data_IF_495822905099
#
_entry.id   IF_495822905099
#
_cell.length_a   1.000
_cell.length_b   1.000
_cell.length_c   1.000
_cell.angle_alpha   90.00
_cell.angle_beta   90.00
_cell.angle_gamma   90.00
#
_symmetry.space_group_name_H-M   'P 1'
#
loop_
_entity.id
_entity.type
_entity.pdbx_description
1 polymer ?
#
# COMPACT_ATOMS: atom_id res chain seq x y z
N UNK A 1 -6.84 -11.60 17.01
CA UNK A 1 -6.41 -11.47 15.74
C UNK A 1 -6.44 -9.66 16.03
N UNK A 2 -5.48 -9.07 15.32
CA UNK A 2 -5.36 -7.14 15.46
C UNK A 2 -6.87 -7.09 14.75
N UNK A 3 -7.76 -5.82 15.47
CA UNK A 3 -8.87 -5.50 14.07
C UNK A 3 -8.41 -4.73 12.84
N UNK A 4 -9.21 -4.13 12.14
CA UNK A 4 -8.71 -3.25 11.42
C UNK A 4 -8.65 -1.78 11.75
N UNK A 5 -8.73 -1.44 13.01
CA UNK A 5 -8.55 -0.10 13.90
C UNK A 5 -7.04 -0.28 14.41
N UNK A 6 -6.89 -1.37 14.88
CA UNK A 6 -5.64 -1.37 15.14
C UNK A 6 -4.27 -1.34 14.55
N UNK A 7 -4.61 -2.61 12.86
CA UNK A 7 -3.96 -2.21 12.29
C UNK A 7 -3.67 -0.85 11.39
N UNK A 8 -4.69 0.01 10.95
CA UNK A 8 -4.56 1.42 10.86
C UNK A 8 -4.03 2.36 11.87
N UNK A 9 -4.39 2.02 13.08
CA UNK A 9 -3.91 2.96 13.93
C UNK A 9 -2.79 2.95 13.93
N UNK A 10 -2.17 1.91 14.31
CA UNK A 10 -0.30 1.06 14.10
C UNK A 10 0.06 1.88 13.37
N UNK A 11 0.00 1.69 11.78
CA UNK A 11 0.44 2.29 10.61
C UNK A 11 0.16 3.83 10.28
N UNK A 12 -1.12 4.67 10.83
CA UNK A 12 -1.12 5.59 11.09
C UNK A 12 -0.09 6.19 12.04
N UNK A 13 0.36 5.44 13.21
CA UNK A 13 1.04 6.23 14.16
C UNK A 13 2.66 6.94 13.37
N UNK A 14 2.90 6.11 12.01
CA UNK A 14 4.03 6.77 11.37
C UNK A 14 3.99 7.69 10.29
N UNK A 15 2.09 7.81 10.01
CA UNK A 15 1.87 8.98 8.95
C UNK A 15 1.15 9.62 9.40
N UNK A 16 1.45 10.88 10.07
CA UNK A 16 0.32 12.02 10.43
C UNK A 16 0.76 13.20 9.74
N UNK A 17 1.93 12.99 9.28
CA UNK A 17 2.30 14.42 8.20
C UNK A 17 1.50 14.47 6.83
N UNK A 18 0.68 15.59 6.27
CA UNK A 18 0.23 15.17 5.38
C UNK A 18 0.72 15.50 4.37
N UNK A 19 2.24 15.89 3.99
CA UNK A 19 3.13 15.40 3.00
C UNK A 19 3.61 14.24 2.90
N UNK A 20 4.02 13.12 3.49
CA UNK A 20 3.91 11.97 3.75
C UNK A 20 2.83 11.29 3.25
N UNK A 21 1.15 11.71 3.76
CA UNK A 21 -0.07 10.57 3.31
C UNK A 21 -0.22 11.46 1.67
N UNK A 22 0.29 12.00 1.66
CA UNK A 22 0.40 12.74 -0.02
C UNK A 22 1.62 11.76 -0.92
N UNK A 23 2.72 11.34 -0.39
CA UNK A 23 3.25 10.74 -0.77
C UNK A 23 2.90 9.52 -1.12
N UNK A 24 2.58 8.71 -0.04
CA UNK A 24 1.77 7.90 0.07
C UNK A 24 0.64 7.05 -1.20
N UNK A 25 0.01 8.66 -1.61
CA UNK A 25 -1.47 8.08 -2.25
C UNK A 25 -0.73 7.74 -3.49
N UNK A 26 0.75 8.09 -4.15
CA UNK A 26 1.16 7.96 -5.35
C UNK A 26 2.26 6.61 -5.13
N UNK A 27 3.11 7.00 -4.37
CA UNK A 27 4.49 5.77 -4.22
C UNK A 27 3.65 3.96 -3.80
N UNK A 28 2.83 3.99 -3.39
CA UNK A 28 2.63 2.65 -2.40
C UNK A 28 1.58 2.11 -3.95
N UNK A 29 0.54 2.61 -4.73
CA UNK A 29 0.18 1.86 -5.79
C UNK A 29 1.33 1.78 -7.04
N UNK A 30 2.49 2.16 -7.23
CA UNK A 30 3.30 2.24 -7.72
C UNK A 30 4.50 0.87 -7.48
N UNK A 31 4.45 0.83 -6.40
CA UNK A 31 4.94 -0.37 -5.84
C UNK A 31 4.46 -1.39 -6.18
N UNK A 32 2.87 -1.28 -5.31
CA UNK A 32 1.77 -2.65 -5.68
C UNK A 32 1.89 -2.87 -7.07
N UNK A 33 1.96 -2.07 -7.72
CA UNK A 33 1.94 -2.68 -9.40
C UNK A 33 3.21 -3.07 -9.94
N UNK A 34 4.25 -2.58 -9.36
CA UNK A 34 5.78 -2.87 -9.69
C UNK A 34 5.73 -4.21 -9.11
N UNK A 35 5.67 -4.35 -8.07
CA UNK A 35 5.27 -6.18 -7.61
C UNK A 35 4.58 -6.89 -8.30
N UNK A 36 3.49 -6.45 -8.59
CA UNK A 36 2.79 -7.35 -9.27
C UNK A 36 2.97 -7.70 -10.88
N UNK A 37 4.03 -6.95 -11.25
CA UNK A 37 4.68 -6.81 -12.52
C UNK A 37 5.50 -7.67 -12.45
N UNK A 38 6.75 -7.65 -11.43
CA UNK A 38 7.63 -8.53 -11.17
C UNK A 38 7.63 -9.92 -11.01
N UNK A 39 6.26 -9.95 -10.04
CA UNK A 39 5.82 -11.37 -9.77
C UNK A 39 5.13 -12.27 -10.87
N UNK A 40 4.82 -11.26 -11.60
CA UNK A 40 4.22 -12.28 -13.08
C UNK A 40 5.10 -13.13 -14.08
N UNK A 41 5.87 -12.58 -13.64
CA UNK A 41 7.19 -14.25 -14.48
C UNK A 41 7.44 -14.74 -13.05
N UNK A 42 7.84 -16.40 -13.35
CA UNK A 42 7.33 -17.57 -13.99
C UNK A 42 5.62 -17.37 -13.75
N UNK A 43 5.40 -17.89 -15.16
CA UNK A 43 3.69 -18.36 -15.04
C UNK A 43 3.31 -19.90 -15.66
N UNK A 44 2.28 -20.52 -14.67
CA UNK A 44 2.42 -21.70 -15.02
C UNK A 44 0.68 -22.20 -15.42
N UNK A 45 0.63 -22.79 -16.49
CA UNK A 45 -0.82 -23.12 -16.71
C UNK A 45 -1.36 -24.49 -16.13
N UNK A 46 -2.52 -24.22 -15.09
CA UNK A 46 -2.91 -25.08 -14.38
C UNK A 46 -4.34 -25.28 -14.75
N UNK A 47 -4.99 -26.28 -15.20
CA UNK A 47 -6.28 -26.34 -16.10
C UNK A 47 -7.09 -25.37 -16.66
N UNK A 48 -6.29 -24.88 -17.29
CA UNK A 48 -6.67 -23.73 -17.99
C UNK A 48 -6.88 -22.22 -17.49
N UNK A 49 -6.00 -21.98 -16.25
CA UNK A 49 -5.55 -20.75 -15.36
C UNK A 49 -4.55 -20.47 -15.99
N UNK A 50 -3.67 -19.24 -15.59
CA UNK A 50 -2.72 -19.07 -15.64
C UNK A 50 -2.56 -18.52 -14.10
N UNK A 51 -1.27 -18.88 -13.46
CA UNK A 51 -1.19 -18.74 -12.36
C UNK A 51 0.64 -18.44 -12.11
N UNK A 52 0.84 -17.19 -11.53
CA UNK A 52 2.22 -16.50 -11.24
C UNK A 52 2.25 -16.30 -9.69
N UNK A 53 3.18 -15.96 -9.14
CA UNK A 53 3.73 -16.01 -7.91
C UNK A 53 2.62 -14.09 -7.94
N UNK A 54 2.45 -13.32 -8.32
CA UNK A 54 1.68 -12.32 -7.96
C UNK A 54 0.25 -12.77 -7.76
N UNK A 55 -0.84 -13.69 -8.51
CA UNK A 55 -1.52 -14.12 -8.21
C UNK A 55 -1.84 -15.08 -6.96
N UNK A 56 -0.83 -15.71 -6.13
CA UNK A 56 -0.58 -16.02 -5.04
C UNK A 56 -0.51 -14.67 -3.90
N UNK A 57 0.30 -14.10 -4.38
CA UNK A 57 0.47 -13.20 -2.60
C UNK A 57 -0.65 -11.90 -3.14
N UNK A 58 -1.42 -11.88 -4.30
CA UNK A 58 -3.08 -11.09 -4.25
C UNK A 58 -4.20 -12.21 -3.87
N UNK A 59 -3.60 -13.11 -4.21
CA UNK A 59 -5.08 -13.96 -3.39
C UNK A 59 -4.60 -14.16 -1.52
N UNK A 60 -3.87 -14.11 -1.07
CA UNK A 60 -3.01 -13.64 0.46
C UNK A 60 -3.82 -12.75 0.52
N UNK A 61 -3.84 -11.78 -0.57
CA UNK A 61 -3.63 -10.37 0.46
C UNK A 61 -5.32 -9.64 0.25
N UNK A 62 -6.18 -10.38 -0.98
CA UNK A 62 -7.62 -10.89 -0.67
C UNK A 62 -8.11 -11.07 0.07
N UNK A 63 -7.53 -12.47 0.94
CA UNK A 63 -8.08 -13.21 1.76
C UNK A 63 -7.43 -12.42 2.96
N UNK A 64 -6.58 -11.38 3.38
CA UNK A 64 -6.64 -10.82 4.49
C UNK A 64 -7.14 -9.61 4.93
N UNK A 65 -7.81 -9.12 4.01
CA UNK A 65 -8.52 -8.18 3.79
C UNK A 65 -9.44 -7.83 3.92
N UNK A 66 -10.51 -9.40 3.45
CA UNK A 66 -11.66 -9.36 3.49
C UNK A 66 -11.95 -10.69 5.27
N UNK A 67 -11.07 -10.69 5.51
CA UNK A 67 -10.68 -11.02 6.50
C UNK A 67 -10.86 -10.27 7.97
N UNK A 68 -10.76 -8.70 7.67
CA UNK A 68 -10.52 -7.68 8.48
C UNK A 68 -11.87 -6.50 8.46
N UNK A 69 -12.38 -6.79 7.15
CA UNK A 69 -13.40 -6.27 6.66
C UNK A 69 -14.16 -6.14 5.73
N UNK A 70 -15.63 -6.71 5.39
CA UNK A 70 -15.98 -6.97 4.37
C UNK A 70 -16.00 -5.71 3.10
N UNK A 71 -16.14 -5.07 3.18
CA UNK A 71 -16.51 -3.72 2.58
C UNK A 71 -15.17 -3.21 1.60
N UNK A 72 -14.06 -3.05 2.45
CA UNK A 72 -13.10 -2.51 2.31
C UNK A 72 -11.72 -3.49 1.90
N UNK A 73 -12.39 -4.92 2.08
CA UNK A 73 -11.77 -6.16 1.62
C UNK A 73 -12.50 -6.78 0.07
N UNK A 74 -13.37 -6.51 0.00
CA UNK A 74 -14.00 -6.36 -2.05
C UNK A 74 -13.46 -5.47 -2.78
N UNK A 75 -13.11 -4.31 -1.95
CA UNK A 75 -12.65 -2.86 -2.63
C UNK A 75 -10.89 -3.27 -2.77
N UNK A 76 -10.34 -3.94 -2.07
CA UNK A 76 -8.89 -3.93 -2.06
C UNK A 76 -9.08 -5.44 -3.08
N UNK A 77 -9.48 -6.30 -3.08
CA UNK A 77 -9.40 -7.72 -3.49
C UNK A 77 -9.66 -7.30 -5.34
N UNK A 78 -10.53 -6.10 -5.50
CA UNK A 78 -10.72 -5.61 -7.05
C UNK A 78 -9.29 -5.08 -7.56
N UNK A 79 -8.64 -4.12 -6.43
CA UNK A 79 -7.61 -3.38 -6.74
C UNK A 79 -6.47 -4.52 -6.77
N UNK A 80 -6.05 -4.97 -6.16
CA UNK A 80 -5.08 -6.39 -6.45
C UNK A 80 -5.37 -6.93 -7.81
N UNK A 81 -6.73 -7.27 -7.64
CA UNK A 81 -6.95 -8.17 -9.36
C UNK A 81 -6.21 -6.95 -10.60
N UNK A 82 -7.06 -6.10 -9.88
CA UNK A 82 -6.48 -4.61 -11.08
C UNK A 82 -4.55 -4.97 -11.49
N UNK A 83 -4.47 -4.83 -10.41
CA UNK A 83 -3.04 -4.48 -10.49
C UNK A 83 -2.12 -6.27 -10.99
N UNK A 84 -2.54 -7.65 -10.56
CA UNK A 84 -2.46 -8.23 -11.26
C UNK A 84 -2.44 -8.46 -12.74
N UNK A 85 -3.56 -8.08 -13.46
CA UNK A 85 -3.82 -7.76 -14.67
C UNK A 85 -3.17 -6.99 -15.27
N UNK A 86 -2.52 -5.97 -15.15
CA UNK A 86 -1.86 -4.95 -15.29
C UNK A 86 -0.25 -5.49 -15.24
N UNK A 87 -0.11 -6.25 -14.04
CA UNK A 87 1.53 -7.14 -14.49
C UNK A 87 1.54 -8.21 -15.23
N UNK A 88 0.42 -8.90 -15.52
CA UNK A 88 0.44 -9.84 -16.33
C UNK A 88 0.79 -9.36 -18.09
N UNK A 89 -0.27 -8.21 -18.25
CA UNK A 89 -0.13 -7.77 -19.41
C UNK A 89 1.55 -7.53 -19.91
N UNK A 90 1.90 -6.85 -18.71
CA UNK A 90 3.41 -6.26 -18.69
C UNK A 90 4.34 -7.12 -18.59
N UNK A 91 4.39 -8.54 -17.92
CA UNK A 91 5.18 -9.09 -18.07
C UNK A 91 4.98 -10.21 -19.84
N UNK A 92 3.79 -10.02 -20.82
CA UNK A 92 3.78 -10.78 -21.58
C UNK A 92 4.37 -9.93 -22.82
N UNK A 93 5.18 -9.04 -21.96
CA UNK A 93 6.15 -7.73 -23.19
C UNK A 93 7.37 -8.19 -23.45
N UNK A 94 8.50 -7.53 -24.25
CA UNK A 94 9.57 -7.97 -23.85
C UNK A 94 10.27 -8.36 -22.78
N UNK A 95 11.39 -9.06 -22.46
CA UNK A 95 12.20 -8.62 -21.07
C UNK A 95 12.56 -7.89 -20.87
N UNK A 96 13.16 -6.75 -21.34
CA UNK A 96 13.53 -5.57 -21.36
C UNK A 96 12.37 -4.24 -20.92
N UNK A 97 11.09 -4.77 -21.50
CA UNK A 97 10.06 -3.64 -20.86
C UNK A 97 9.32 -4.19 -19.72
N UNK A 98 9.38 -5.41 -19.39
CA UNK A 98 8.57 -5.78 -18.02
C UNK A 98 10.05 -5.32 -17.44
N UNK A 99 11.16 -5.97 -17.49
CA UNK A 99 11.96 -5.62 -16.05
C UNK A 99 12.26 -4.33 -15.96
N UNK A 100 12.06 -2.73 -16.73
CA UNK A 100 12.66 -1.91 -16.81
C UNK A 100 11.09 -1.20 -16.22
N UNK A 101 9.98 -1.81 -16.54
CA UNK A 101 8.71 -1.07 -15.66
C UNK A 101 8.35 -1.53 -14.68
N UNK A 102 9.14 -2.56 -13.89
CA UNK A 102 8.66 -3.45 -12.57
C UNK A 102 9.86 -2.92 -12.27
N UNK A 103 10.96 -2.92 -12.07
CA UNK A 103 12.27 -1.82 -11.36
C UNK A 103 11.96 -0.71 -11.16
N UNK A 104 11.59 0.31 -12.79
CA UNK A 104 11.02 1.50 -12.72
C UNK A 104 10.26 2.05 -11.44
N UNK A 105 9.34 1.46 -11.70
CA UNK A 105 7.94 1.65 -10.61
C UNK A 105 8.41 1.42 -9.28
N UNK A 106 9.18 0.45 -9.02
CA UNK A 106 9.39 0.20 -7.86
C UNK A 106 10.38 0.87 -7.36
N UNK A 107 11.31 1.18 -7.66
CA UNK A 107 12.68 2.52 -7.55
C UNK A 107 11.96 3.70 -7.37
N UNK A 108 11.25 4.18 -8.02
CA UNK A 108 10.30 5.53 -8.15
C UNK A 108 9.57 5.76 -7.08
N UNK A 109 8.43 4.37 -6.78
CA UNK A 109 7.54 4.14 -5.74
C UNK A 109 8.36 4.31 -4.28
N UNK A 110 9.64 3.76 -4.24
CA UNK A 110 10.07 3.74 -2.83
C UNK A 110 11.00 5.32 -2.50
N UNK A 111 11.37 5.95 -3.45
CA UNK A 111 11.98 7.18 -3.30
C UNK A 111 10.79 8.47 -3.04
N UNK A 112 9.94 8.07 -3.69
CA UNK A 112 8.46 9.15 -2.91
C UNK A 112 8.06 8.47 -1.94
N UNK A 113 8.31 7.06 -1.04
CA UNK A 113 8.15 6.90 0.32
C UNK A 113 8.94 7.74 1.13
N UNK A 114 10.25 7.70 0.73
CA UNK A 114 11.28 8.09 1.08
C UNK A 114 11.15 9.58 1.67
N UNK A 115 10.75 9.80 0.83
CA UNK A 115 10.65 11.83 0.73
C UNK A 115 9.57 12.02 1.77
N UNK A 116 8.50 11.12 1.66
CA UNK A 116 7.34 11.00 2.56
C UNK A 116 7.83 11.16 3.68
N UNK A 117 8.64 10.03 4.86
CA UNK A 117 9.13 9.72 5.50
C UNK A 117 10.08 10.74 6.25
N UNK A 118 11.26 11.46 4.95
CA UNK A 118 11.27 12.44 5.69
C UNK A 118 10.84 13.52 6.06
N UNK A 119 9.69 13.75 5.81
CA UNK A 119 8.54 15.30 5.98
C UNK A 119 7.99 14.50 7.18
N UNK A 120 8.52 13.43 7.59
CA UNK A 120 7.36 12.77 8.79
C UNK A 120 8.62 12.57 9.94
N UNK A 121 9.24 12.63 9.57
CA UNK A 121 10.97 12.06 10.39
C UNK A 121 10.75 10.95 11.49
N UNK A 122 10.03 10.38 10.91
CA UNK A 122 9.99 8.57 11.31
C UNK A 122 10.50 7.48 10.17
N UNK A 123 10.58 6.98 10.49
CA UNK A 123 11.27 5.53 9.36
C UNK A 123 10.27 4.55 9.06
N UNK A 124 9.66 4.46 7.98
CA UNK A 124 8.44 3.29 7.55
C UNK A 124 8.16 2.43 8.53
N UNK A 125 6.97 2.29 8.26
CA UNK A 125 5.90 1.29 9.34
C UNK A 125 6.76 -0.10 9.44
N UNK A 126 7.00 -0.57 8.15
CA UNK A 126 7.70 -1.94 7.75
C UNK A 126 8.72 -2.58 8.42
N UNK A 127 9.62 -1.12 8.68
CA UNK A 127 10.51 -1.34 9.69
C UNK A 127 10.51 -2.07 11.13
N UNK A 128 9.57 -1.84 11.39
CA UNK A 128 9.47 -2.03 12.94
C UNK A 128 8.28 -3.58 12.87
N UNK A 129 7.48 -3.45 11.79
CA UNK A 129 6.23 -4.71 11.72
C UNK A 129 5.99 -4.49 10.33
N UNK A 130 6.92 -6.09 9.83
CA UNK A 130 6.81 -6.07 8.21
C UNK A 130 5.14 -6.26 7.69
N UNK A 131 4.16 -6.46 8.74
CA UNK A 131 2.70 -6.03 8.36
C UNK A 131 2.28 -4.86 7.52
N UNK A 132 3.33 -3.97 7.75
CA UNK A 132 2.81 -2.56 7.13
C UNK A 132 2.85 -2.73 6.17
N UNK A 133 3.68 -3.20 5.20
CA UNK A 133 3.67 -3.60 3.34
C UNK A 133 2.16 -4.53 2.89
N UNK A 134 1.30 -4.80 3.68
CA UNK A 134 0.37 -5.22 3.62
C UNK A 134 -0.74 -4.32 4.26
N UNK A 135 -0.60 -3.88 5.58
CA UNK A 135 -1.53 -2.80 5.58
C UNK A 135 -1.37 -1.17 5.16
N UNK A 136 -0.36 -0.90 4.31
CA UNK A 136 0.03 0.52 4.13
C UNK A 136 -1.06 0.55 2.51
N UNK A 137 -0.91 -0.26 1.78
CA UNK A 137 -2.20 -0.32 0.65
C UNK A 137 -3.77 0.12 1.03
N UNK A 138 -3.98 -0.77 1.67
CA UNK A 138 -4.82 -0.42 3.11
C UNK A 138 -5.63 1.24 3.31
N UNK A 139 -4.28 1.21 4.18
CA UNK A 139 -4.21 2.29 4.85
C UNK A 139 -4.16 3.35 3.07
N UNK A 140 -3.85 3.67 2.47
CA UNK A 140 -3.92 4.30 1.20
C UNK A 140 -5.42 4.51 1.23
N UNK A 141 -5.79 3.16 0.74
CA UNK A 141 -7.51 3.41 0.58
C UNK A 141 -8.87 4.22 1.51
N UNK A 142 -8.22 3.53 2.57
CA UNK A 142 -8.78 3.86 3.67
C UNK A 142 -8.81 5.89 3.79
N UNK A 143 -7.34 6.17 3.44
CA UNK A 143 -7.45 7.59 3.84
C UNK A 143 -8.09 8.29 2.61
N UNK A 144 -8.28 7.52 1.33
CA UNK A 144 -9.53 8.26 -0.04
C UNK A 144 -10.33 8.47 0.47
N UNK A 145 -10.92 7.05 1.29
CA UNK A 145 -12.33 7.12 1.54
C UNK A 145 -12.36 7.97 2.65
N UNK A 146 -11.51 8.59 3.79
CA UNK A 146 -12.12 9.53 4.79
C UNK A 146 -12.12 11.30 4.34
N UNK A 147 -11.20 11.35 2.63
CA UNK A 147 -11.43 12.95 2.20
C UNK A 147 -12.23 12.91 1.42
N UNK A 148 -13.19 11.18 0.86
CA UNK A 148 -14.17 11.51 0.16
C UNK A 148 -15.56 11.77 0.86
N UNK A 149 -15.72 12.20 2.33
CA UNK A 149 -16.50 12.37 3.52
C UNK A 149 -16.89 10.36 3.89
N UNK A 150 -16.45 9.67 3.39
CA UNK A 150 -16.66 7.89 4.19
C UNK A 150 -15.82 7.69 5.09
N UNK A 151 -16.46 6.57 5.65
CA UNK A 151 -15.75 5.81 6.86
C UNK A 151 -15.66 6.80 8.42
N UNK A 152 -16.22 8.37 7.99
CA UNK A 152 -15.32 9.22 9.34
C UNK A 152 -15.80 8.66 10.41
N UNK A 153 -16.37 7.90 11.06
CA UNK A 153 -16.47 7.09 12.49
C UNK A 153 -15.20 6.11 12.51
N UNK A 154 -14.49 5.42 11.24
CA UNK A 154 -13.15 5.11 11.32
C UNK A 154 -12.00 5.77 11.27
N UNK A 155 -12.02 7.05 10.87
CA UNK A 155 -11.32 7.91 10.87
C UNK A 155 -11.31 8.35 12.24
N UNK A 156 -12.25 8.83 13.13
CA UNK A 156 -12.47 9.60 14.65
C UNK A 156 -11.48 8.41 15.27
N UNK A 157 -11.59 7.63 15.50
CA UNK A 157 -11.37 6.12 16.08
C UNK A 157 -9.76 6.17 16.26
N UNK A 158 -9.39 6.05 14.81
CA UNK A 158 -7.57 6.12 14.16
C UNK A 158 -7.17 7.30 14.75
N UNK A 159 -7.69 8.28 15.08
CA UNK A 159 -7.22 9.42 15.24
C UNK A 159 -6.97 9.70 16.63
N UNK A 160 -7.96 9.32 17.30
CA UNK A 160 -7.96 9.25 18.68
C UNK A 160 -7.17 7.87 19.34
N UNK A 161 -5.93 7.21 18.31
CA UNK A 161 -5.07 6.19 19.08
C UNK A 161 -3.99 6.78 18.42
N UNK A 162 -3.74 7.17 17.16
CA UNK A 162 -2.02 7.88 17.07
C UNK A 162 -2.51 9.35 16.45
N UNK A 163 -3.26 10.32 17.02
CA UNK A 163 -2.98 11.39 16.89
C UNK A 163 -3.71 12.17 15.87
N UNK A 164 -4.58 13.14 15.73
CA UNK A 164 -4.59 14.01 14.19
C UNK A 164 -3.32 14.15 13.52
N UNK A 165 -3.96 14.41 12.29
CA UNK A 165 -3.05 14.94 10.94
C UNK A 165 -2.43 16.35 11.38
N UNK A 166 -1.02 16.53 11.20
CA UNK A 166 -0.53 17.78 11.66
C UNK A 166 0.80 17.47 10.99
N UNK A 167 0.91 18.59 9.86
CA UNK A 167 2.16 19.15 9.67
C UNK A 167 3.71 19.26 10.52
N UNK A 168 4.91 18.47 10.45
CA UNK A 168 5.24 18.50 10.91
C UNK A 168 6.69 19.76 10.86
N UNK A 169 6.75 20.59 11.89
CA UNK A 169 7.64 21.77 11.46
C UNK A 169 9.19 21.33 11.37
N UNK A 170 9.44 21.62 10.31
CA UNK A 170 11.05 21.04 9.88
C UNK A 170 12.40 21.97 10.58
N UNK A 171 11.76 22.96 11.21
CA UNK A 171 13.07 24.11 11.70
C UNK A 171 13.59 23.26 12.59
N UNK A 172 15.08 23.10 13.23
CA UNK A 172 15.20 22.51 14.74
C UNK A 172 14.95 23.53 15.64
N UNK A 173 13.91 23.11 16.35
CA UNK A 173 13.95 23.60 17.78
C UNK A 173 15.31 24.33 18.50
N UNK A 174 15.51 25.77 17.99
CA UNK A 174 16.50 26.43 18.93
C UNK A 174 16.23 26.41 20.15
N UNK A 175 17.36 25.76 21.03
CA UNK A 175 17.38 25.41 22.42
C UNK A 175 18.21 26.45 22.99
#
# INVERSE_FOLDING_TARGET
>A
MKSLVDHLSQYAAYHRDPRNIASHFIGIPMIVVAVAVLLSRPEWAVGGLWLSPAVIVALFSAWFYLRLELALGVLMTVLMGLSVWAGHALAAQSTMVWLSSGVGLFVVGWVIQFVGHYYEGKKPAFVDDVSGLIVGPLFVVAEVAFLLGFRQGLKQQIEKRSGPVVRRDLKPRQV
#
